data_IF_744223932950
#
_entry.id   IF_744223932950
#
_cell.length_a   1.000
_cell.length_b   1.000
_cell.length_c   1.000
_cell.angle_alpha   90.00
_cell.angle_beta   90.00
_cell.angle_gamma   90.00
#
_symmetry.space_group_name_H-M   'P 1'
#
loop_
_entity.id
_entity.type
_entity.pdbx_description
1 polymer ?
#
# COMPACT_ATOMS: atom_id res chain seq x y z
N UNK A 1 66.08 4.15 -61.77
CA UNK A 1 66.14 2.30 -62.02
C UNK A 1 65.17 1.81 -60.98
N UNK A 2 64.80 0.85 -61.75
CA UNK A 2 63.90 -0.79 -61.20
C UNK A 2 62.13 0.55 -61.58
N UNK A 3 61.65 -0.18 -62.24
CA UNK A 3 60.31 -0.07 -62.49
C UNK A 3 59.99 -1.64 -61.53
N UNK A 4 58.56 -1.61 -61.24
CA UNK A 4 57.67 -3.01 -60.56
C UNK A 4 56.34 -2.76 -61.04
N UNK A 5 55.75 -3.58 -61.91
CA UNK A 5 54.69 -3.88 -62.31
C UNK A 5 53.95 -4.55 -61.13
N UNK A 6 52.58 -3.87 -61.36
CA UNK A 6 51.56 -4.13 -60.26
C UNK A 6 50.52 -4.85 -60.99
N UNK A 7 50.53 -6.00 -60.42
CA UNK A 7 49.02 -6.99 -61.00
C UNK A 7 48.04 -6.89 -60.63
N UNK A 8 46.98 -6.04 -61.16
CA UNK A 8 45.85 -6.24 -60.68
C UNK A 8 44.81 -7.53 -60.77
N UNK A 9 44.52 -8.15 -59.62
CA UNK A 9 43.33 -9.59 -59.57
C UNK A 9 42.30 -8.65 -59.46
N UNK A 10 41.23 -9.27 -60.51
CA UNK A 10 39.74 -9.08 -60.19
C UNK A 10 39.70 -10.46 -58.99
N UNK A 11 38.76 -9.61 -57.82
CA UNK A 11 37.79 -10.98 -57.25
C UNK A 11 36.54 -10.51 -57.58
N UNK A 12 36.24 -11.39 -58.07
CA UNK A 12 34.64 -11.81 -57.83
C UNK A 12 34.07 -12.49 -56.71
N UNK A 13 33.29 -11.08 -56.00
CA UNK A 13 32.63 -11.55 -54.83
C UNK A 13 31.06 -12.19 -55.10
N UNK A 14 30.99 -13.37 -54.87
CA UNK A 14 29.73 -14.04 -55.25
C UNK A 14 29.13 -13.79 -54.15
N UNK A 15 27.72 -12.98 -53.59
CA UNK A 15 27.15 -12.87 -52.96
C UNK A 15 26.12 -14.08 -52.50
N UNK A 16 26.24 -14.72 -51.90
CA UNK A 16 25.75 -15.51 -51.67
C UNK A 16 24.43 -15.07 -50.52
N UNK A 17 23.26 -14.86 -51.19
CA UNK A 17 21.89 -14.35 -50.32
C UNK A 17 21.59 -15.66 -48.99
N UNK A 18 21.50 -15.11 -47.87
CA UNK A 18 21.18 -15.75 -46.77
C UNK A 18 19.70 -15.54 -46.48
N UNK A 19 18.90 -16.96 -47.54
CA UNK A 19 18.00 -16.56 -46.53
C UNK A 19 17.53 -16.29 -45.30
N UNK A 20 17.24 -15.61 -44.77
CA UNK A 20 16.76 -15.31 -43.36
C UNK A 20 15.52 -16.28 -42.69
N UNK A 21 15.72 -17.20 -42.24
CA UNK A 21 15.06 -18.11 -41.38
C UNK A 21 14.30 -17.28 -40.38
N UNK A 22 12.95 -16.82 -40.29
CA UNK A 22 12.14 -16.21 -39.28
C UNK A 22 12.22 -16.89 -38.18
N UNK A 23 12.58 -16.77 -36.88
CA UNK A 23 12.44 -17.75 -35.77
C UNK A 23 11.41 -16.77 -35.88
N UNK A 24 10.49 -18.10 -35.68
CA UNK A 24 9.28 -18.00 -34.88
C UNK A 24 9.10 -17.82 -33.92
N UNK A 25 8.98 -16.81 -33.25
CA UNK A 25 8.91 -16.59 -31.72
C UNK A 25 7.90 -17.52 -31.01
N UNK A 26 8.28 -18.36 -29.82
CA UNK A 26 7.73 -19.54 -29.10
C UNK A 26 6.50 -18.33 -28.88
N UNK A 27 5.25 -19.25 -29.50
CA UNK A 27 3.57 -18.95 -29.16
C UNK A 27 3.64 -18.95 -27.35
N UNK A 28 2.71 -18.12 -27.19
CA UNK A 28 2.98 -17.77 -25.40
C UNK A 28 1.63 -19.03 -25.00
N UNK A 29 2.46 -20.21 -23.97
CA UNK A 29 1.56 -21.14 -23.80
C UNK A 29 0.51 -20.73 -23.57
N UNK A 30 -0.83 -20.93 -24.32
CA UNK A 30 -2.04 -20.95 -23.86
C UNK A 30 -2.27 -22.28 -23.17
N UNK A 31 -2.83 -22.01 -22.18
CA UNK A 31 -3.10 -23.21 -20.88
C UNK A 31 -4.46 -23.33 -21.95
N UNK A 32 -4.95 -24.55 -21.52
CA UNK A 32 -5.99 -25.24 -22.04
C UNK A 32 -7.23 -24.45 -21.66
N UNK A 33 -8.53 -24.23 -22.24
CA UNK A 33 -9.24 -24.00 -21.43
C UNK A 33 -9.99 -24.77 -19.93
N UNK A 34 -9.91 -24.16 -18.47
CA UNK A 34 -10.18 -25.02 -17.40
C UNK A 34 -11.37 -24.38 -16.86
N UNK A 35 -12.29 -25.10 -16.64
CA UNK A 35 -12.93 -24.36 -15.38
C UNK A 35 -12.90 -23.04 -14.26
N UNK A 36 -13.44 -22.22 -14.64
CA UNK A 36 -13.16 -21.63 -13.36
C UNK A 36 -12.94 -21.97 -11.48
N UNK A 37 -12.21 -22.01 -11.16
CA UNK A 37 -11.80 -22.29 -9.86
C UNK A 37 -12.20 -21.22 -8.72
N UNK A 38 -12.62 -21.81 -7.76
CA UNK A 38 -13.03 -21.02 -6.16
C UNK A 38 -12.35 -21.77 -4.95
N UNK A 39 -11.22 -21.85 -4.70
CA UNK A 39 -11.35 -22.17 -3.69
C UNK A 39 -10.86 -21.65 -2.21
N UNK A 40 -11.83 -21.97 -1.32
CA UNK A 40 -11.49 -21.11 -0.03
C UNK A 40 -11.45 -22.61 1.00
N UNK A 41 -10.68 -21.58 2.27
CA UNK A 41 -10.16 -22.59 3.29
C UNK A 41 -9.78 -22.05 4.31
N UNK A 42 -8.96 -22.48 5.32
CA UNK A 42 -8.21 -21.87 6.01
C UNK A 42 -6.55 -21.90 6.19
N UNK A 43 -5.74 -21.35 6.17
CA UNK A 43 -4.75 -22.16 6.09
C UNK A 43 -3.80 -21.33 7.48
N UNK A 44 -3.47 -21.96 8.99
CA UNK A 44 -2.44 -21.55 9.66
C UNK A 44 -3.46 -20.37 10.55
N UNK A 45 -4.68 -20.54 10.62
CA UNK A 45 -5.71 -19.95 10.92
C UNK A 45 -5.80 -19.33 10.70
N UNK A 46 -5.65 -18.39 9.45
CA UNK A 46 -6.01 -17.15 8.21
C UNK A 46 -7.48 -17.93 7.35
N UNK A 47 -8.48 -17.45 6.96
CA UNK A 47 -9.20 -17.55 5.90
C UNK A 47 -8.67 -17.24 4.50
N UNK A 48 -8.87 -17.92 3.52
CA UNK A 48 -8.32 -17.85 2.54
C UNK A 48 -9.35 -17.98 1.46
N UNK A 49 -9.31 -16.99 0.45
CA UNK A 49 -9.79 -17.19 -1.18
C UNK A 49 -8.51 -17.39 -2.11
N UNK A 50 -9.14 -17.85 -2.57
CA UNK A 50 -8.18 -18.77 -4.89
C UNK A 50 -8.69 -18.38 -5.83
N UNK A 51 -9.34 -17.49 -6.14
CA UNK A 51 -9.75 -17.46 -7.34
C UNK A 51 -9.28 -17.35 -8.67
N UNK A 52 -9.27 -18.42 -9.79
CA UNK A 52 -8.54 -18.51 -10.76
C UNK A 52 -9.73 -18.86 -12.18
N UNK A 53 -9.49 -17.53 -13.02
CA UNK A 53 -10.52 -17.87 -13.86
C UNK A 53 -9.92 -18.83 -14.98
N UNK A 54 -11.50 -19.43 -15.68
CA UNK A 54 -11.35 -20.30 -16.54
C UNK A 54 -10.47 -20.09 -18.09
N UNK A 55 -10.36 -18.46 -18.36
CA UNK A 55 -8.97 -18.17 -19.33
C UNK A 55 -7.67 -17.69 -18.80
N UNK A 56 -7.82 -18.41 -17.26
CA UNK A 56 -6.68 -18.25 -16.76
C UNK A 56 -4.99 -18.01 -17.02
N UNK A 57 -4.60 -17.46 -17.39
CA UNK A 57 -3.15 -17.03 -18.47
C UNK A 57 -1.59 -17.03 -17.81
N UNK A 58 -1.61 -17.73 -16.62
CA UNK A 58 -0.52 -18.73 -16.00
C UNK A 58 -0.58 -17.63 -14.38
N UNK A 59 -0.47 -16.35 -14.91
CA UNK A 59 -0.50 -15.32 -13.57
C UNK A 59 -1.15 -15.99 -12.51
N UNK A 60 -0.56 -14.86 -11.22
CA UNK A 60 -0.86 -14.84 -10.00
C UNK A 60 -1.05 -13.27 -9.65
N UNK A 61 -2.04 -12.93 -8.98
CA UNK A 61 -2.10 -11.53 -8.04
C UNK A 61 -2.59 -11.88 -6.48
N UNK A 62 -1.47 -12.09 -5.64
CA UNK A 62 -1.60 -11.85 -4.31
C UNK A 62 -1.90 -10.72 -3.96
N UNK A 63 -3.70 -10.58 -2.90
CA UNK A 63 -3.59 -9.23 -2.71
C UNK A 63 -3.76 -9.15 -0.89
N UNK A 64 -3.04 -8.53 -0.40
CA UNK A 64 -3.10 -8.03 0.80
C UNK A 64 -4.27 -7.14 1.52
N UNK A 65 -5.28 -7.07 2.11
CA UNK A 65 -6.07 -6.19 2.24
C UNK A 65 -5.59 -4.80 3.84
N UNK A 66 -6.22 -4.18 3.88
CA UNK A 66 -6.15 -3.31 4.70
C UNK A 66 -6.38 -3.57 6.18
N UNK A 67 -6.19 -2.52 6.84
CA UNK A 67 -6.73 -2.78 8.53
C UNK A 67 -7.94 -2.92 8.76
N UNK A 68 -8.23 -4.20 8.91
CA UNK A 68 -9.41 -4.37 9.85
C UNK A 68 -9.58 -4.30 11.14
N UNK A 69 -10.94 -3.97 12.35
CA UNK A 69 -11.04 -4.04 13.60
C UNK A 69 -11.35 -5.45 13.61
N UNK A 70 -11.16 -5.72 15.00
CA UNK A 70 -11.71 -6.54 15.50
C UNK A 70 -12.83 -6.92 15.67
N UNK A 71 -13.46 -8.08 15.01
CA UNK A 71 -15.01 -8.66 15.00
C UNK A 71 -15.29 -7.92 13.24
N UNK A 72 -14.68 -7.87 12.72
CA UNK A 72 -15.20 -7.24 11.27
C UNK A 72 -15.77 -8.94 10.04
N UNK A 73 -16.73 -8.83 9.77
CA UNK A 73 -16.94 -10.09 9.14
C UNK A 73 -16.40 -10.68 8.28
N UNK A 74 -16.09 -11.60 8.07
CA UNK A 74 -15.44 -12.24 6.84
C UNK A 74 -16.65 -12.05 5.63
N UNK A 75 -16.26 -11.29 4.41
CA UNK A 75 -16.97 -11.31 3.60
C UNK A 75 -16.45 -11.10 1.89
N UNK A 76 -16.16 -12.26 1.92
CA UNK A 76 -15.42 -12.43 0.48
C UNK A 76 -16.32 -11.66 -0.79
N UNK A 77 -17.62 -11.89 -0.54
CA UNK A 77 -17.99 -11.35 -1.93
C UNK A 77 -19.08 -10.43 -1.56
N UNK A 78 -18.64 -9.31 -0.72
CA UNK A 78 -19.41 -8.04 -0.33
C UNK A 78 -18.38 -7.01 -1.83
N UNK A 79 -19.18 -6.51 -2.53
CA UNK A 79 -19.17 -5.33 -3.73
C UNK A 79 -17.68 -5.36 -3.82
N UNK A 80 -17.52 -4.56 -3.22
CA UNK A 80 -15.92 -3.59 -3.16
C UNK A 80 -14.91 -5.01 -3.23
N UNK A 81 -14.89 -5.99 -2.39
CA UNK A 81 -14.11 -7.04 -2.66
C UNK A 81 -13.93 -7.78 -3.46
N UNK A 82 -15.67 -7.78 -4.40
CA UNK A 82 -15.39 -8.56 -6.13
C UNK A 82 -15.17 -7.75 -6.81
N UNK A 83 -15.45 -6.46 -7.10
CA UNK A 83 -15.40 -5.53 -7.79
C UNK A 83 -13.45 -5.48 -7.82
N UNK A 84 -12.92 -5.33 -6.91
CA UNK A 84 -11.45 -5.51 -6.72
C UNK A 84 -10.77 -6.20 -7.48
N UNK A 85 -10.95 -7.56 -6.87
CA UNK A 85 -10.98 -8.80 -7.56
C UNK A 85 -11.06 -8.68 -9.20
N UNK A 86 -12.05 -8.52 -9.46
CA UNK A 86 -12.42 -8.76 -11.20
C UNK A 86 -11.98 -7.63 -11.85
N UNK A 87 -10.67 -6.90 -11.50
CA UNK A 87 -10.29 -5.82 -11.76
C UNK A 87 -8.74 -7.22 -12.64
N UNK A 88 -8.35 -7.87 -11.95
CA UNK A 88 -7.63 -8.77 -12.30
C UNK A 88 -8.33 -9.90 -12.81
N UNK A 89 -8.96 -10.29 -12.54
CA UNK A 89 -9.31 -11.89 -12.96
C UNK A 89 -9.76 -11.32 -14.14
N UNK A 90 -10.71 -10.83 -14.84
CA UNK A 90 -11.15 -10.13 -16.05
C UNK A 90 -9.74 -10.33 -16.83
N UNK A 91 -8.39 -10.31 -16.73
CA UNK A 91 -7.69 -10.04 -17.38
C UNK A 91 -6.91 -11.46 -17.47
N UNK A 92 -7.41 -12.40 -17.03
CA UNK A 92 -6.98 -14.13 -17.05
C UNK A 92 -6.07 -14.12 -15.71
N UNK A 93 -5.94 -13.22 -14.74
CA UNK A 93 -5.41 -13.28 -13.78
C UNK A 93 -5.58 -14.60 -12.46
N UNK A 94 -5.35 -15.03 -11.64
CA UNK A 94 -5.77 -15.77 -11.26
C UNK A 94 -5.16 -14.80 -9.90
N UNK A 95 -6.48 -15.06 -8.61
CA UNK A 95 -6.23 -13.86 -7.72
C UNK A 95 -6.38 -14.85 -6.12
N UNK A 96 -5.47 -14.39 -5.23
CA UNK A 96 -5.26 -14.89 -4.13
C UNK A 96 -5.23 -14.13 -2.68
N UNK A 97 -6.24 -14.07 -2.09
CA UNK A 97 -6.29 -12.75 -0.64
C UNK A 97 -5.89 -13.89 0.58
N UNK A 98 -5.39 -13.74 1.46
CA UNK A 98 -5.73 -14.59 3.27
C UNK A 98 -6.60 -13.02 3.88
N UNK A 99 -7.12 -13.73 4.39
CA UNK A 99 -7.51 -12.39 5.74
C UNK A 99 -6.92 -12.56 7.10
N UNK A 100 -5.98 -12.98 6.73
CA UNK A 100 -4.66 -12.71 8.02
C UNK A 100 -5.48 -14.01 9.61
N UNK A 101 -4.56 -14.21 9.89
CA UNK A 101 -4.80 -15.04 11.65
C UNK A 101 -4.99 -13.63 12.98
N UNK A 102 -4.81 -12.76 12.35
CA UNK A 102 -5.16 -11.43 13.44
C UNK A 102 -5.87 -10.46 13.05
N UNK A 103 -6.45 -9.50 13.38
CA UNK A 103 -6.42 -8.31 13.16
C UNK A 103 -6.17 -6.86 13.71
N UNK A 104 -6.27 -5.55 13.28
CA UNK A 104 -5.94 -4.72 13.59
C UNK A 104 -4.34 -4.51 12.52
N UNK A 105 -3.42 -4.24 13.78
CA UNK A 105 -2.50 -3.53 12.69
C UNK A 105 -1.51 -4.94 12.81
N UNK A 106 -1.77 -6.12 11.62
CA UNK A 106 -1.29 -7.05 11.15
C UNK A 106 -0.40 -7.19 10.08
N UNK A 107 0.48 -6.44 10.58
CA UNK A 107 1.57 -6.10 9.01
C UNK A 107 2.28 -7.52 9.02
N UNK A 108 2.72 -7.76 10.43
CA UNK A 108 3.65 -9.06 10.15
C UNK A 108 2.86 -10.29 10.22
N UNK A 109 1.61 -10.74 10.65
CA UNK A 109 0.80 -11.63 10.08
C UNK A 109 0.37 -11.50 8.30
N UNK A 110 -0.09 -10.39 7.88
CA UNK A 110 -0.24 -10.15 6.55
C UNK A 110 0.94 -10.59 5.92
N UNK A 111 2.04 -10.18 6.23
CA UNK A 111 3.10 -10.86 5.20
C UNK A 111 3.17 -12.49 5.02
N UNK A 112 2.84 -12.91 6.53
CA UNK A 112 3.44 -14.53 6.50
C UNK A 112 2.40 -15.12 6.13
N UNK A 113 0.92 -14.45 5.83
CA UNK A 113 0.02 -15.57 5.35
C UNK A 113 -0.17 -15.08 4.36
N UNK A 114 0.06 -13.89 3.54
CA UNK A 114 -0.11 -13.51 2.21
C UNK A 114 0.98 -14.72 1.67
N UNK A 115 1.94 -14.53 2.17
CA UNK A 115 3.03 -15.58 1.49
C UNK A 115 2.75 -17.56 1.71
N UNK A 116 2.47 -17.65 2.61
CA UNK A 116 2.19 -19.11 3.30
C UNK A 116 0.87 -19.51 2.17
N UNK A 117 -0.06 -18.21 1.65
CA UNK A 117 -1.32 -19.03 0.67
C UNK A 117 -0.50 -18.68 -0.58
N UNK A 118 0.50 -17.69 -1.26
CA UNK A 118 1.24 -17.78 -2.47
C UNK A 118 2.05 -19.59 -2.27
N UNK A 119 2.48 -20.12 -1.63
CA UNK A 119 3.16 -21.20 -1.40
C UNK A 119 2.10 -22.63 -1.28
N UNK A 120 0.86 -22.34 -0.74
CA UNK A 120 -0.27 -23.05 -1.10
C UNK A 120 -0.70 -22.89 -2.44
N UNK A 121 -0.77 -22.22 -3.15
CA UNK A 121 -0.75 -21.62 -4.34
C UNK A 121 -0.45 -22.63 -5.30
N UNK A 122 1.14 -22.66 -5.46
CA UNK A 122 1.99 -23.10 -6.18
C UNK A 122 1.87 -24.44 -5.80
N UNK A 123 1.95 -24.88 -4.55
CA UNK A 123 1.59 -26.32 -4.60
C UNK A 123 0.78 -27.04 -4.84
N UNK A 124 -0.81 -26.21 -5.18
CA UNK A 124 -1.90 -26.85 -5.69
C UNK A 124 -2.16 -26.90 -6.68
N UNK A 125 -1.66 -25.60 -7.30
CA UNK A 125 -1.92 -25.19 -8.98
C UNK A 125 -0.72 -24.87 -9.83
N UNK A 126 0.27 -24.90 -9.51
CA UNK A 126 1.44 -25.15 -10.24
C UNK A 126 2.34 -23.98 -9.85
N UNK A 127 3.76 -23.70 -10.00
CA UNK A 127 4.19 -22.39 -9.95
C UNK A 127 3.35 -21.08 -11.27
N UNK A 128 3.12 -19.81 -10.93
CA UNK A 128 3.06 -18.96 -11.87
C UNK A 128 4.09 -18.54 -12.82
N UNK A 129 3.31 -18.41 -14.17
CA UNK A 129 4.35 -17.84 -14.76
C UNK A 129 4.92 -16.39 -14.50
N UNK A 130 4.07 -15.89 -13.62
CA UNK A 130 3.96 -14.33 -13.16
C UNK A 130 3.77 -14.24 -12.08
N UNK A 131 4.17 -13.21 -10.85
CA UNK A 131 3.39 -13.45 -9.47
C UNK A 131 3.64 -11.44 -9.32
N UNK A 132 2.10 -10.80 -8.84
CA UNK A 132 2.27 -9.68 -8.47
C UNK A 132 1.65 -9.95 -7.27
N UNK A 133 2.18 -8.63 -6.16
CA UNK A 133 1.57 -8.29 -5.22
C UNK A 133 0.58 -6.90 -4.90
N UNK A 134 -0.33 -7.12 -4.60
CA UNK A 134 -1.28 -5.62 -4.04
C UNK A 134 -1.71 -5.70 -3.18
N UNK A 135 -2.09 -4.56 -2.77
CA UNK A 135 -2.86 -4.21 -1.31
C UNK A 135 -3.37 -2.43 -1.16
N UNK A 136 -4.30 -2.83 -0.25
CA UNK A 136 -4.52 -1.22 -0.13
C UNK A 136 -4.26 -0.75 1.25
N UNK A 137 -4.17 0.25 2.00
CA UNK A 137 -4.09 0.72 3.07
C UNK A 137 -3.01 0.58 3.54
N UNK A 138 -3.10 0.08 5.02
CA UNK A 138 -2.25 -1.08 5.83
C UNK A 138 -1.43 -2.21 4.56
N UNK A 139 -2.33 -2.96 3.43
CA UNK A 139 -2.14 -3.39 2.70
C UNK A 139 -1.08 -3.01 2.12
N UNK A 140 -1.03 -1.61 0.98
CA UNK A 140 -0.11 -0.90 0.86
C UNK A 140 1.44 -1.00 1.36
N UNK A 141 1.13 -0.97 2.72
CA UNK A 141 2.49 -1.26 3.15
C UNK A 141 2.61 -2.58 3.18
N UNK A 142 1.98 -3.35 3.41
CA UNK A 142 2.62 -5.03 3.09
C UNK A 142 2.74 -5.29 2.28
N UNK A 143 2.13 -4.96 0.72
CA UNK A 143 2.77 -4.67 -0.40
C UNK A 143 4.17 -4.44 -1.02
N UNK A 144 4.45 -3.14 -0.11
CA UNK A 144 5.80 -2.99 -0.37
C UNK A 144 6.97 -3.72 0.62
N UNK A 145 6.70 -3.95 1.71
CA UNK A 145 7.12 -4.47 2.50
C UNK A 145 7.17 -6.21 2.08
N UNK A 146 6.17 -6.54 1.26
CA UNK A 146 6.73 -8.21 0.54
C UNK A 146 7.47 -8.02 -0.77
N UNK A 147 7.48 -6.42 -1.21
CA UNK A 147 8.41 -6.64 -2.44
C UNK A 147 9.59 -6.63 -2.48
N UNK A 148 10.34 -5.82 -1.08
CA UNK A 148 11.49 -5.51 -0.54
C UNK A 148 12.11 -6.64 0.08
N UNK A 149 11.37 -7.87 1.05
CA UNK A 149 11.89 -8.36 1.55
C UNK A 149 11.79 -10.30 0.30
N UNK A 150 11.17 -10.32 -0.34
CA UNK A 150 10.66 -11.91 -1.20
C UNK A 150 11.19 -10.95 -2.50
N UNK A 151 11.87 -10.03 -3.19
CA UNK A 151 11.60 -9.93 -4.61
C UNK A 151 12.09 -10.51 -5.92
N UNK A 152 12.88 -12.23 -4.91
CA UNK A 152 12.86 -13.34 -6.06
C UNK A 152 11.32 -14.36 -6.39
N UNK A 153 10.32 -13.71 -5.91
CA UNK A 153 9.03 -14.43 -5.41
C UNK A 153 7.72 -13.92 -6.48
N UNK A 154 8.03 -11.94 -6.95
CA UNK A 154 7.37 -11.34 -7.50
C UNK A 154 7.92 -10.78 -8.78
N UNK A 155 7.22 -10.30 -9.41
CA UNK A 155 7.67 -9.97 -10.71
C UNK A 155 6.72 -7.84 -10.64
N UNK A 156 6.86 -7.53 -9.64
CA UNK A 156 6.09 -6.72 -9.36
C UNK A 156 5.31 -6.15 -7.81
N UNK A 157 4.87 -4.71 -7.82
CA UNK A 157 4.16 -4.52 -6.84
C UNK A 157 2.96 -3.82 -7.13
N UNK A 158 2.20 -3.29 -7.05
CA UNK A 158 1.12 -1.83 -6.58
C UNK A 158 -0.02 -2.23 -5.44
N UNK A 159 1.00 -0.81 -4.66
CA UNK A 159 0.45 -0.78 -3.65
C UNK A 159 -0.95 0.38 -4.02
N UNK A 160 -1.95 0.72 -3.13
CA UNK A 160 -2.73 1.21 -3.41
C UNK A 160 -3.18 2.16 -1.72
N UNK A 161 -2.92 3.38 -1.79
CA UNK A 161 -3.47 4.67 -0.61
C UNK A 161 -3.06 3.90 -0.02
N UNK A 162 -1.75 3.30 0.05
CA UNK A 162 -0.28 2.36 1.45
C UNK A 162 0.10 3.46 1.86
N UNK A 163 0.60 3.25 3.67
CA UNK A 163 1.76 3.78 4.36
C UNK A 163 2.59 3.46 3.73
N UNK A 164 3.61 4.13 3.28
CA UNK A 164 4.71 4.13 2.37
C UNK A 164 6.30 4.00 3.41
N UNK A 165 6.10 5.26 4.22
CA UNK A 165 6.84 5.61 5.14
C UNK A 165 7.42 4.83 6.49
N UNK A 166 8.06 4.70 6.83
CA UNK A 166 8.66 4.40 8.16
C UNK A 166 7.27 4.59 9.47
N UNK A 167 6.79 3.43 9.81
CA UNK A 167 5.41 3.51 10.19
C UNK A 167 5.58 4.29 11.50
N UNK A 168 6.43 4.53 12.51
CA UNK A 168 6.78 5.20 13.55
C UNK A 168 6.41 6.26 13.27
N UNK A 169 7.27 7.05 12.15
CA UNK A 169 7.08 8.69 11.48
C UNK A 169 5.99 8.62 11.12
N UNK A 170 5.84 7.69 10.23
CA UNK A 170 3.94 8.38 9.03
C UNK A 170 3.52 8.52 10.33
N UNK A 171 2.87 7.42 11.36
CA UNK A 171 1.86 7.40 11.77
C UNK A 171 1.75 8.70 13.28
N UNK A 172 3.18 8.80 13.32
CA UNK A 172 3.24 9.93 15.01
C UNK A 172 2.87 10.96 13.77
N UNK A 173 3.32 11.55 12.66
CA UNK A 173 2.97 13.00 12.08
C UNK A 173 1.10 13.01 11.93
N UNK A 174 0.74 11.86 11.05
CA UNK A 174 -0.23 11.86 11.09
C UNK A 174 -1.62 11.20 11.42
N UNK A 175 -1.44 10.20 12.42
CA UNK A 175 -2.10 10.23 13.20
C UNK A 175 -2.43 10.62 15.03
N UNK A 176 -1.23 10.17 15.47
CA UNK A 176 -0.86 10.86 16.33
C UNK A 176 -0.87 12.43 16.98
N UNK A 177 -0.19 13.10 15.99
CA UNK A 177 -0.35 14.63 15.98
C UNK A 177 -1.83 15.24 15.57
N UNK A 178 -2.85 14.31 14.58
CA UNK A 178 -4.02 14.94 14.70
C UNK A 178 -4.41 14.74 15.81
N UNK A 179 -4.74 13.47 16.60
CA UNK A 179 -5.36 13.25 17.84
C UNK A 179 -4.46 14.02 18.90
N UNK A 180 -3.35 14.94 19.13
CA UNK A 180 -3.00 15.30 20.01
C UNK A 180 -3.35 17.05 19.41
N UNK A 181 -3.72 17.33 18.57
CA UNK A 181 -4.63 18.66 18.42
C UNK A 181 -5.81 18.81 18.08
N UNK A 182 -6.48 17.88 18.09
CA UNK A 182 -7.87 17.46 18.44
C UNK A 182 -7.46 17.30 20.04
N UNK A 183 -7.00 16.80 20.73
CA UNK A 183 -7.50 16.85 21.97
C UNK A 183 -7.74 18.38 23.04
N UNK A 184 -6.60 18.35 22.27
CA UNK A 184 -6.17 20.48 22.77
C UNK A 184 -7.41 21.32 22.22
N UNK A 185 -7.68 21.36 21.22
CA UNK A 185 -9.12 21.72 20.38
C UNK A 185 -10.55 21.46 21.46
N UNK A 186 -10.45 20.50 21.39
CA UNK A 186 -12.19 19.72 22.18
C UNK A 186 -11.68 18.83 23.48
N UNK A 187 -10.99 19.75 24.22
CA UNK A 187 -10.58 18.90 25.66
C UNK A 187 -11.69 18.23 26.13
N UNK A 188 -11.06 16.87 26.45
CA UNK A 188 -11.94 16.26 27.78
C UNK A 188 -13.10 15.23 26.63
N UNK A 189 -13.06 15.23 25.05
CA UNK A 189 -13.99 14.40 24.25
C UNK A 189 -13.23 13.12 24.20
N UNK A 190 -11.58 13.19 23.89
CA UNK A 190 -11.33 11.96 23.63
C UNK A 190 -11.35 11.17 24.42
N UNK A 191 -10.57 11.50 25.84
CA UNK A 191 -10.52 10.76 27.07
C UNK A 191 -10.61 11.67 28.39
N UNK A 192 -10.96 11.44 29.31
CA UNK A 192 -10.81 12.14 30.67
C UNK A 192 -9.68 11.56 31.47
N UNK A 193 -8.81 10.39 31.09
CA UNK A 193 -8.22 9.79 31.74
C UNK A 193 -6.96 10.41 32.16
N UNK A 194 -6.05 10.56 33.43
CA UNK A 194 -4.91 11.51 33.69
C UNK A 194 -4.36 11.35 32.59
N UNK A 195 -3.80 9.61 32.13
CA UNK A 195 -2.72 9.34 31.11
C UNK A 195 -3.00 10.21 29.62
N UNK A 196 -4.23 10.90 29.57
CA UNK A 196 -4.94 11.18 28.31
C UNK A 196 -4.30 10.02 27.15
N UNK A 197 -3.52 10.28 26.02
CA UNK A 197 -3.48 9.61 24.55
C UNK A 197 -2.02 8.79 24.97
N UNK A 198 -1.90 8.83 26.36
CA UNK A 198 -0.96 7.94 26.25
C UNK A 198 -0.93 6.38 26.89
N UNK A 199 -2.16 6.23 27.17
CA UNK A 199 -2.64 4.51 27.52
C UNK A 199 -4.32 4.62 27.08
N UNK A 200 -4.92 4.69 26.24
CA UNK A 200 -6.45 4.34 25.36
C UNK A 200 -7.12 3.06 25.98
N UNK A 201 -6.02 1.86 25.96
CA UNK A 201 -6.55 0.68 26.33
C UNK A 201 -7.46 1.25 27.52
N UNK A 202 -7.05 1.66 28.77
CA UNK A 202 -7.41 1.96 29.60
C UNK A 202 -9.31 3.01 29.73
N UNK A 203 -9.09 3.56 28.23
CA UNK A 203 -9.84 4.38 28.40
C UNK A 203 -10.94 4.15 27.44
N UNK A 204 -12.93 4.66 27.79
CA UNK A 204 -13.81 3.88 26.47
C UNK A 204 -13.53 4.88 25.43
N UNK A 205 -13.39 3.88 24.16
CA UNK A 205 -13.41 4.51 22.93
C UNK A 205 -14.53 5.75 22.48
N UNK A 206 -14.47 6.83 22.52
CA UNK A 206 -15.60 7.99 22.42
C UNK A 206 -16.43 7.49 20.96
N UNK A 207 -17.60 7.69 21.08
CA UNK A 207 -18.74 7.07 20.02
C UNK A 207 -18.63 8.41 18.94
N UNK A 208 -18.50 7.83 17.03
CA UNK A 208 -18.53 9.02 16.29
C UNK A 208 -19.87 10.25 16.62
N UNK A 209 -20.80 9.67 17.19
CA UNK A 209 -21.79 10.82 17.86
C UNK A 209 -21.27 11.84 18.54
N UNK A 210 -21.08 11.22 19.87
CA UNK A 210 -19.80 12.13 20.39
C UNK A 210 -18.92 13.60 19.68
N UNK A 211 -18.24 12.72 19.06
CA UNK A 211 -17.12 13.53 18.37
C UNK A 211 -17.87 14.15 17.18
N UNK A 212 -18.97 14.31 16.38
CA UNK A 212 -19.87 14.92 15.42
C UNK A 212 -20.50 16.11 16.20
N UNK A 213 -21.44 15.88 17.38
CA UNK A 213 -21.46 16.61 18.42
C UNK A 213 -20.28 17.81 18.58
N UNK A 214 -19.13 16.96 19.17
CA UNK A 214 -18.46 18.28 19.89
C UNK A 214 -18.08 19.24 18.43
N UNK A 215 -17.76 18.45 17.27
CA UNK A 215 -17.18 19.44 16.04
C UNK A 215 -18.28 20.28 15.73
N UNK A 216 -19.90 19.93 15.81
CA UNK A 216 -20.83 21.09 15.60
C UNK A 216 -20.96 22.08 16.74
N UNK A 217 -20.51 21.93 17.63
CA UNK A 217 -20.75 22.50 18.85
C UNK A 217 -19.69 23.86 18.37
N UNK A 218 -18.48 23.59 17.76
CA UNK A 218 -17.16 24.77 17.22
C UNK A 218 -16.85 24.04 16.39
N UNK A 219 -17.38 24.28 14.78
CA UNK A 219 -16.77 24.08 14.10
C UNK A 219 -16.17 25.11 13.39
N UNK A 220 -15.32 25.80 13.58
CA UNK A 220 -14.41 26.79 13.35
C UNK A 220 -13.12 26.34 13.73
N UNK A 221 -12.73 25.50 15.01
CA UNK A 221 -11.80 24.52 15.30
C UNK A 221 -12.03 22.95 14.77
N UNK A 222 -12.67 22.62 13.47
CA UNK A 222 -12.62 21.88 13.21
C UNK A 222 -11.93 22.44 11.66
N UNK A 223 -12.30 23.37 11.37
CA UNK A 223 -11.94 23.90 9.92
C UNK A 223 -10.23 24.60 9.86
N UNK A 224 -9.91 24.79 11.76
CA UNK A 224 -8.33 25.08 11.80
C UNK A 224 -7.76 24.03 11.71
N UNK A 225 -7.85 22.36 12.59
CA UNK A 225 -7.65 21.26 12.00
C UNK A 225 -7.53 20.47 10.75
N UNK A 226 -8.37 20.87 10.33
CA UNK A 226 -8.73 20.70 8.63
C UNK A 226 -7.89 21.72 8.01
N UNK A 227 -7.52 22.42 8.04
CA UNK A 227 -6.33 23.67 7.43
C UNK A 227 -5.15 23.15 7.76
N UNK A 228 -4.78 22.42 8.76
CA UNK A 228 -3.27 22.10 9.32
C UNK A 228 -2.88 20.62 8.35
N UNK A 229 -4.18 19.77 8.86
CA UNK A 229 -3.60 18.63 8.69
C UNK A 229 -4.24 18.02 6.96
N UNK A 230 -4.61 19.13 6.37
CA UNK A 230 -5.26 18.71 5.30
C UNK A 230 -6.47 17.68 5.01
N UNK A 231 -7.52 17.86 6.38
CA UNK A 231 -9.15 16.86 6.80
C UNK A 231 -10.06 17.97 6.27
N UNK A 232 -10.78 17.40 5.59
CA UNK A 232 -12.08 18.31 5.40
C UNK A 232 -12.82 18.15 6.96
N UNK A 233 -13.61 19.86 7.23
CA UNK A 233 -14.41 19.56 8.49
C UNK A 233 -15.15 18.60 8.60
N UNK A 234 -15.74 18.08 7.13
CA UNK A 234 -17.00 17.25 7.44
C UNK A 234 -16.26 16.02 7.91
N UNK A 235 -15.08 15.05 7.35
CA UNK A 235 -14.63 14.20 7.60
C UNK A 235 -13.46 13.77 8.82
N UNK A 236 -13.72 15.32 10.03
CA UNK A 236 -12.82 14.95 10.77
C UNK A 236 -13.13 14.13 12.15
N UNK A 237 -14.61 14.44 12.63
CA UNK A 237 -15.34 13.12 13.76
C UNK A 237 -14.77 12.07 13.03
N UNK A 238 -14.90 11.24 12.02
CA UNK A 238 -14.57 10.29 11.23
C UNK A 238 -13.16 9.84 11.34
N UNK A 239 -12.04 10.51 10.92
CA UNK A 239 -10.80 10.37 10.73
C UNK A 239 -10.57 10.54 12.23
N UNK A 240 -11.23 10.86 13.17
CA UNK A 240 -10.78 11.13 14.65
C UNK A 240 -10.84 10.25 15.25
N UNK A 241 -12.51 9.59 14.97
CA UNK A 241 -12.65 8.05 15.38
C UNK A 241 -12.03 6.74 15.12
N UNK A 242 -11.59 7.12 13.63
CA UNK A 242 -10.41 5.89 13.43
C UNK A 242 -9.15 5.82 13.99
N UNK A 243 -8.56 7.07 14.06
CA UNK A 243 -7.41 7.34 14.68
C UNK A 243 -7.44 6.77 16.08
N UNK A 244 -8.38 7.00 17.05
CA UNK A 244 -8.58 6.72 18.21
C UNK A 244 -8.60 5.09 18.58
N UNK A 245 -9.16 4.22 17.35
CA UNK A 245 -9.19 3.08 17.71
C UNK A 245 -8.18 2.53 16.91
N UNK A 246 -7.31 3.03 16.08
CA UNK A 246 -5.78 2.34 15.49
C UNK A 246 -5.00 3.11 16.92
N UNK A 247 -4.53 3.67 17.28
CA UNK A 247 -3.76 4.28 18.51
C UNK A 247 -3.90 3.17 19.57
N UNK A 248 -5.37 3.07 19.84
CA UNK A 248 -5.98 1.50 21.27
C UNK A 248 -5.15 0.57 20.59
N UNK A 249 -5.17 0.39 19.92
CA UNK A 249 -4.89 -1.45 19.22
C UNK A 249 -3.61 -1.57 19.41
N UNK A 250 -2.80 -0.10 18.48
CA UNK A 250 -1.79 -0.13 18.83
C UNK A 250 -1.02 -0.34 19.86
N UNK A 251 -1.33 0.45 21.15
CA UNK A 251 -0.46 0.10 22.39
C UNK A 251 -0.85 -0.80 23.21
N UNK A 252 -2.26 -1.34 23.14
CA UNK A 252 -2.30 -2.97 23.02
C UNK A 252 -1.25 -3.76 22.73
N UNK A 253 -1.57 -3.90 21.60
CA UNK A 253 -0.17 -4.86 20.77
C UNK A 253 1.24 -4.52 21.33
N UNK A 254 1.86 -3.11 21.29
CA UNK A 254 3.05 -2.95 21.42
C UNK A 254 2.82 -2.91 22.84
N UNK A 255 2.15 -2.73 23.73
CA UNK A 255 2.01 -2.78 25.36
C UNK A 255 2.71 -1.76 26.05
N UNK A 256 2.50 -0.31 25.24
CA UNK A 256 2.84 0.99 25.45
C UNK A 256 2.50 1.82 24.44
N UNK A 257 2.80 3.25 24.33
CA UNK A 257 2.48 4.38 23.29
C UNK A 257 3.54 4.45 23.14
N UNK A 258 4.03 4.01 21.47
CA UNK A 258 5.24 3.92 20.15
C UNK A 258 5.40 5.73 20.35
N UNK A 259 4.41 6.34 20.47
CA UNK A 259 4.75 8.14 19.73
C UNK A 259 5.60 9.07 21.01
N UNK A 260 5.89 9.80 20.26
CA UNK A 260 6.52 11.21 21.31
C UNK A 260 6.54 12.62 20.56
N UNK A 261 6.10 13.39 20.95
CA UNK A 261 5.83 14.33 20.25
C UNK A 261 6.93 15.59 21.49
N UNK A 262 7.43 15.32 22.50
CA UNK A 262 8.31 16.35 23.16
C UNK A 262 9.02 17.15 22.48
N UNK A 263 9.09 16.85 21.28
CA UNK A 263 10.47 17.52 20.15
C UNK A 263 9.35 17.91 19.30
N UNK A 264 8.11 17.82 19.08
CA UNK A 264 7.81 17.94 17.73
C UNK A 264 6.88 19.85 18.30
N UNK A 265 7.29 20.57 17.07
CA UNK A 265 6.22 21.86 16.94
C UNK A 265 4.87 21.91 16.78
N UNK A 266 4.53 22.47 17.47
CA UNK A 266 3.04 22.46 17.03
C UNK A 266 2.84 24.61 16.45
N UNK A 267 2.08 23.98 14.93
CA UNK A 267 1.98 25.30 14.11
C UNK A 267 0.62 25.40 13.53
N UNK A 268 -0.19 26.15 12.91
CA UNK A 268 -1.15 26.17 11.88
C UNK A 268 -2.46 26.19 12.33
N UNK A 269 -2.75 26.61 13.67
CA UNK A 269 -3.96 26.94 14.67
C UNK A 269 -4.61 27.76 14.68
N UNK A 270 -3.78 28.83 13.90
CA UNK A 270 -4.06 30.95 14.41
C UNK A 270 -3.37 31.62 15.47
N UNK A 271 -3.29 30.76 16.95
CA UNK A 271 -2.27 31.75 18.28
C UNK A 271 -1.22 30.03 18.19
N UNK A 272 -0.27 30.15 17.50
CA UNK A 272 0.56 29.28 17.41
C UNK A 272 1.54 28.71 18.47
N UNK A 273 1.93 29.92 19.17
CA UNK A 273 2.38 29.98 20.82
C UNK A 273 1.56 29.31 21.60
N UNK A 274 0.24 29.64 21.35
CA UNK A 274 -0.89 28.88 23.01
C UNK A 274 -1.28 27.38 22.43
N UNK A 275 -0.78 27.55 21.03
CA UNK A 275 -1.46 25.82 20.35
C UNK A 275 0.28 25.09 21.32
N UNK A 276 1.54 25.32 20.86
CA UNK A 276 2.31 24.62 21.32
C UNK A 276 2.73 24.46 22.89
N UNK A 277 2.36 25.20 23.33
CA UNK A 277 2.35 25.08 24.64
C UNK A 277 1.28 24.72 25.64
N UNK A 278 -0.02 24.71 25.02
CA UNK A 278 -1.37 24.12 25.16
C UNK A 278 -1.31 23.20 25.14
N UNK A 279 -0.73 22.20 24.01
CA UNK A 279 -0.80 20.32 24.33
C UNK A 279 0.47 20.06 24.38
N UNK A 280 -0.76 18.79 25.34
CA UNK A 280 -0.33 18.02 25.53
C UNK A 280 1.11 17.28 25.48
N UNK A 281 2.24 17.41 25.99
CA UNK A 281 3.56 16.78 25.83
C UNK A 281 3.20 15.06 26.53
N UNK A 282 3.54 13.62 25.49
CA UNK A 282 4.01 12.69 25.78
C UNK A 282 5.09 12.26 25.34
N UNK A 283 5.91 11.14 26.10
CA UNK A 283 6.85 10.10 25.82
C UNK A 283 6.21 8.91 25.58
N UNK A 284 7.42 8.50 24.37
CA UNK A 284 7.29 6.77 23.74
C UNK A 284 8.04 6.23 24.71
N UNK A 285 7.05 5.20 25.12
CA UNK A 285 7.55 4.00 25.25
C UNK A 285 8.60 3.00 24.47
N UNK A 286 10.10 3.25 25.33
CA UNK A 286 11.11 2.53 24.00
C UNK A 286 10.62 1.08 22.99
N UNK A 287 10.39 0.39 24.43
CA UNK A 287 9.67 -1.22 23.99
C UNK A 287 8.84 -1.50 22.71
N UNK A 288 7.89 -0.30 22.79
CA UNK A 288 6.61 -0.06 22.05
C UNK A 288 6.78 0.56 20.55
N UNK A 289 7.97 1.33 20.58
CA UNK A 289 8.91 2.04 19.58
C UNK A 289 9.52 1.17 18.31
N UNK A 290 10.06 0.45 19.63
CA UNK A 290 10.86 -1.23 18.93
C UNK A 290 9.54 -2.32 18.06
N UNK A 291 9.08 -2.51 18.84
CA UNK A 291 7.61 -3.57 18.43
C UNK A 291 6.79 -2.68 16.96
N UNK A 292 6.85 -1.34 17.12
CA UNK A 292 5.84 -0.70 15.79
C UNK A 292 7.17 -0.63 14.59
N UNK A 293 8.24 -0.21 14.48
CA UNK A 293 9.70 -0.26 14.26
C UNK A 293 9.78 -1.98 13.30
N UNK A 294 9.96 -2.95 14.05
CA UNK A 294 9.95 -4.42 13.73
C UNK A 294 8.71 -4.36 12.83
N UNK A 295 7.96 -4.31 12.86
CA UNK A 295 6.24 -4.69 12.28
C UNK A 295 6.54 -3.51 10.64
N UNK A 296 7.75 -3.05 9.74
CA UNK A 296 8.26 -2.53 8.71
C UNK A 296 8.75 -1.69 8.83
N UNK A 297 9.77 -1.27 8.44
CA UNK A 297 10.60 -0.09 7.73
C UNK A 297 10.92 -0.12 6.82
N UNK A 298 10.29 0.85 5.78
CA UNK A 298 10.64 0.55 4.35
C UNK A 298 11.97 1.13 4.22
N UNK A 299 13.19 -0.04 3.38
CA UNK A 299 14.64 0.31 3.44
C UNK A 299 14.67 0.77 1.60
N UNK A 300 13.84 1.05 1.03
CA UNK A 300 13.47 1.18 -0.62
C UNK A 300 14.34 0.90 -1.38
N UNK A 301 14.34 -0.48 -1.18
CA UNK A 301 15.23 -1.93 -1.51
C UNK A 301 14.42 -2.60 -2.48
N UNK A 302 14.05 -2.45 -3.32
CA UNK A 302 13.05 -3.17 -4.50
C UNK A 302 14.10 -3.46 -5.71
N UNK A 303 13.96 -4.81 -6.55
CA UNK A 303 14.74 -5.26 -7.30
C UNK A 303 13.50 -4.85 -8.68
N UNK A 304 12.14 -4.70 -8.40
CA UNK A 304 11.37 -5.19 -9.28
C UNK A 304 10.27 -4.20 -9.46
N UNK A 305 9.98 -3.66 -10.52
CA UNK A 305 9.17 -2.68 -10.74
C UNK A 305 7.92 -2.29 -9.46
N UNK A 306 7.77 -0.79 -8.95
CA UNK A 306 6.98 -0.69 -7.97
C UNK A 306 6.23 0.08 -8.57
N UNK A 307 4.80 -0.15 -8.52
CA UNK A 307 4.27 1.60 -8.91
C UNK A 307 2.80 1.69 -8.25
N UNK A 308 3.12 2.76 -6.95
CA UNK A 308 2.42 3.31 -6.03
C UNK A 308 1.28 3.89 -7.07
N UNK A 309 -0.12 4.13 -6.45
CA UNK A 309 -1.27 4.63 -7.14
C UNK A 309 -1.75 5.37 -5.62
N UNK A 310 -2.25 6.51 -5.30
CA UNK A 310 -3.13 7.08 -4.59
C UNK A 310 -4.16 8.36 -5.20
N UNK A 311 -5.49 8.53 -4.34
CA UNK A 311 -6.24 8.83 -4.88
C UNK A 311 -6.12 10.73 -4.39
N UNK A 312 -6.20 11.83 -5.00
CA UNK A 312 -5.98 13.27 -5.23
C UNK A 312 -6.24 13.72 -3.61
N UNK A 313 -7.25 12.88 -3.08
CA UNK A 313 -7.30 13.46 -1.79
C UNK A 313 -7.57 12.40 -0.55
N UNK A 314 -7.04 11.94 0.45
CA UNK A 314 -7.39 10.75 1.30
C UNK A 314 -7.52 12.26 2.40
N UNK A 315 -8.22 11.99 3.48
CA UNK A 315 -8.22 12.13 5.07
C UNK A 315 -7.66 11.34 5.75
N UNK A 316 -7.11 10.14 5.32
CA UNK A 316 -7.06 8.91 6.29
C UNK A 316 -5.25 8.35 6.34
N UNK A 317 -5.07 8.64 4.83
CA UNK A 317 -3.79 7.86 4.45
C UNK A 317 -3.37 9.35 3.26
N UNK A 318 -2.52 9.92 3.60
CA UNK A 318 -2.23 11.09 2.73
C UNK A 318 -1.55 10.94 1.32
N UNK A 319 -1.51 11.22 0.56
CA UNK A 319 -1.07 11.23 -0.92
C UNK A 319 0.89 11.12 -0.67
N UNK A 320 1.20 12.37 0.13
CA UNK A 320 2.98 12.40 0.07
C UNK A 320 3.41 11.28 0.75
N UNK A 321 2.62 10.20 1.09
CA UNK A 321 3.10 8.62 1.22
C UNK A 321 4.03 8.25 0.16
N UNK A 322 3.57 8.32 -1.04
CA UNK A 322 4.55 8.24 -2.20
C UNK A 322 6.08 9.25 -2.85
N UNK A 323 5.75 10.38 -1.84
CA UNK A 323 6.92 11.23 -2.39
C UNK A 323 8.06 10.68 -1.00
N UNK A 324 7.17 10.48 0.23
CA UNK A 324 8.43 9.83 1.21
C UNK A 324 8.87 8.16 0.71
N UNK A 325 8.27 7.75 0.16
CA UNK A 325 8.86 6.04 -0.20
C UNK A 325 10.14 6.37 -1.57
N UNK A 326 9.86 7.62 -2.57
CA UNK A 326 10.32 7.91 -3.50
C UNK A 326 11.70 8.11 -2.93
N UNK A 327 11.95 9.39 -1.83
CA UNK A 327 13.24 9.89 -1.31
C UNK A 327 13.62 8.49 -0.41
N UNK A 328 12.87 7.33 -0.19
CA UNK A 328 13.84 6.36 0.60
C UNK A 328 14.51 5.74 -1.02
N UNK A 329 13.45 5.00 -1.79
CA UNK A 329 13.61 4.42 -2.92
C UNK A 329 15.56 5.34 -3.88
N UNK A 330 15.56 6.47 -3.71
CA UNK A 330 16.55 7.53 -3.94
C UNK A 330 17.63 7.53 -2.95
N UNK A 331 17.55 7.02 -1.62
CA UNK A 331 18.62 7.05 -0.70
C UNK A 331 19.08 5.60 -1.13
N UNK A 332 18.26 4.43 -1.44
CA UNK A 332 18.73 2.97 -1.42
C UNK A 332 19.25 3.08 -2.75
N UNK A 333 19.28 4.05 -3.86
CA UNK A 333 19.56 3.46 -4.98
C UNK A 333 19.04 2.73 -6.06
N UNK A 334 17.83 2.75 -5.82
CA UNK A 334 16.54 1.70 -6.42
C UNK A 334 15.44 2.96 -6.91
N UNK A 335 15.10 4.05 -7.16
CA UNK A 335 14.56 5.15 -7.70
C UNK A 335 13.97 4.96 -9.24
N UNK A 336 14.83 4.10 -9.90
CA UNK A 336 14.43 3.64 -11.10
C UNK A 336 13.25 2.26 -11.22
N UNK A 337 13.16 1.81 -10.60
CA UNK A 337 12.32 0.65 -10.23
C UNK A 337 10.99 1.49 -9.32
N UNK A 338 10.94 2.24 -8.89
CA UNK A 338 9.62 3.27 -7.94
C UNK A 338 8.88 3.90 -9.12
N UNK A 339 7.69 4.05 -9.08
CA UNK A 339 7.14 5.10 -9.94
C UNK A 339 5.68 5.43 -9.10
N UNK A 340 5.29 6.47 -9.25
CA UNK A 340 3.72 6.99 -8.91
C UNK A 340 2.58 7.44 -9.53
N UNK A 341 1.53 7.16 -9.34
CA UNK A 341 0.78 7.62 -10.05
C UNK A 341 -0.93 7.85 -9.45
N UNK A 342 -1.38 8.83 -9.64
CA UNK A 342 -2.78 8.88 -8.79
C UNK A 342 -3.93 9.10 -10.03
N UNK A 343 -5.16 9.04 -9.04
CA UNK A 343 -6.36 9.15 -9.86
C UNK A 343 -7.17 10.06 -9.13
N UNK A 344 -7.79 10.99 -9.59
CA UNK A 344 -8.97 12.67 -9.39
C UNK A 344 -9.94 11.72 -8.98
N UNK A 345 -9.77 11.39 -7.40
CA UNK A 345 -10.47 10.55 -6.83
C UNK A 345 -10.69 11.39 -5.63
N UNK A 346 -12.14 11.36 -4.34
CA UNK A 346 -12.24 11.39 -2.94
C UNK A 346 -12.32 10.89 -2.04
N UNK A 347 -11.16 10.61 -1.22
CA UNK A 347 -11.74 9.30 -0.38
C UNK A 347 -10.31 8.22 -0.16
N UNK A 348 -10.62 8.00 1.18
CA UNK A 348 -9.69 6.96 1.08
C UNK A 348 -9.98 5.46 0.24
N UNK A 349 -8.58 5.14 -0.71
CA UNK A 349 -8.82 4.18 -1.08
C UNK A 349 -10.51 3.98 -2.15
N UNK A 350 -11.02 5.31 -2.42
CA UNK A 350 -11.51 5.53 -3.72
C UNK A 350 -10.97 5.21 -4.79
N UNK A 351 -11.04 3.86 -5.35
CA UNK A 351 -10.46 3.32 -6.37
C UNK A 351 -11.63 2.60 -7.58
N UNK A 352 -12.14 3.15 -9.04
CA UNK A 352 -12.65 2.11 -10.16
C UNK A 352 -12.45 0.85 -10.16
N UNK A 353 -12.96 -0.36 -10.41
CA UNK A 353 -12.40 -1.46 -10.75
C UNK A 353 -11.56 -1.20 -12.55
N UNK A 354 -12.11 -0.23 -13.01
CA UNK A 354 -11.26 0.86 -14.39
C UNK A 354 -9.75 0.95 -14.11
N UNK A 355 -9.80 2.08 -13.02
CA UNK A 355 -8.26 2.48 -12.36
C UNK A 355 -7.47 1.12 -11.66
N UNK A 356 -8.61 0.41 -11.56
CA UNK A 356 -7.30 -0.52 -10.85
C UNK A 356 -6.88 -1.41 -12.12
N UNK A 357 -7.45 -1.88 -12.89
CA UNK A 357 -7.39 -2.20 -14.14
C UNK A 357 -6.35 -1.49 -14.69
N UNK A 358 -6.13 -0.54 -14.97
CA UNK A 358 -5.67 0.19 -15.97
C UNK A 358 -4.07 0.32 -15.49
N UNK A 359 -3.94 0.33 -13.74
CA UNK A 359 -2.61 0.14 -13.24
C UNK A 359 -2.16 -0.74 -13.42
N UNK A 360 -2.82 -1.74 -13.23
CA UNK A 360 -2.16 -2.96 -13.10
C UNK A 360 -1.85 -3.72 -14.84
N UNK A 361 -2.25 -3.29 -15.34
CA UNK A 361 -1.84 -3.01 -16.91
C UNK A 361 -0.70 -1.96 -16.91
N UNK A 362 -0.40 -1.49 -16.49
CA UNK A 362 0.64 -0.02 -16.72
C UNK A 362 1.94 -1.00 -15.76
N UNK A 363 1.27 -1.48 -14.61
CA UNK A 363 3.02 -2.31 -14.03
C UNK A 363 2.95 -3.37 -14.84
N UNK A 364 2.02 -4.21 -15.65
CA UNK A 364 2.39 -5.42 -16.11
C UNK A 364 3.42 -5.46 -17.64
N UNK A 365 2.76 -3.95 -18.11
CA UNK A 365 3.75 -3.22 -18.87
C UNK A 365 4.97 -3.19 -19.19
N UNK A 366 5.33 -2.83 -17.82
CA UNK A 366 6.52 -2.01 -17.24
C UNK A 366 7.40 -3.27 -17.06
N UNK A 367 7.04 -4.69 -16.33
CA UNK A 367 7.51 -5.71 -15.99
C UNK A 367 8.26 -6.51 -16.83
N UNK A 368 7.19 -6.90 -17.97
CA UNK A 368 7.41 -7.02 -19.22
C UNK A 368 8.59 -6.38 -20.21
N UNK A 369 8.59 -5.26 -20.43
CA UNK A 369 9.28 -4.48 -21.13
C UNK A 369 10.53 -3.63 -20.68
N UNK A 370 10.32 -3.46 -19.12
CA UNK A 370 11.43 -2.53 -18.61
C UNK A 370 11.27 -1.38 -18.77
N UNK A 371 10.23 -0.59 -18.93
CA UNK A 371 9.83 0.70 -19.95
C UNK A 371 8.75 1.14 -18.38
N UNK A 372 9.60 1.97 -17.53
CA UNK A 372 8.80 2.54 -16.98
C UNK A 372 7.69 3.47 -17.36
N UNK A 373 6.76 2.93 -16.58
CA UNK A 373 5.14 4.31 -17.30
C UNK A 373 5.90 5.45 -16.56
N UNK A 374 4.79 6.56 -17.39
CA UNK A 374 5.19 7.72 -17.42
C UNK A 374 3.92 8.39 -15.70
N UNK A 375 4.67 9.09 -15.36
CA UNK A 375 4.17 9.23 -14.17
C UNK A 375 3.21 10.46 -14.22
N UNK A 376 1.80 10.67 -13.00
CA UNK A 376 0.87 10.96 -13.29
C UNK A 376 -0.49 10.56 -13.33
N UNK A 377 -1.50 11.26 -14.05
CA UNK A 377 -3.18 10.63 -13.29
C UNK A 377 -3.14 9.38 -14.37
N UNK A 378 -3.90 8.11 -13.73
CA UNK A 378 -4.40 6.79 -14.79
C UNK A 378 -5.55 7.68 -14.39
N UNK A 379 -5.82 7.54 -16.07
CA UNK A 379 -7.76 8.20 -16.39
C UNK A 379 -8.22 6.80 -16.10
N UNK A 380 -9.25 6.50 -16.07
CA UNK A 380 -10.72 5.90 -15.80
C UNK A 380 -11.25 5.90 -16.96
N UNK A 381 -11.81 5.06 -17.93
CA UNK A 381 -13.04 5.54 -18.43
C UNK A 381 -14.25 6.30 -17.49
#
# INVERSE_FOLDING_TARGET
>A
VHRILTLAAVLLVLSAGRASTASSQPNPTRHPPREAVVDTGTLNGARYRIEIPADWNGGLVMYAHGYEMEGTPFEPEAPRHADFRRAFTSRGFAFAQSWYRAYGWAVEEGMDDTEALRLHFVARHGRPDSTFVTGHSMGGLITVATIETRAADYDGALPFCGLLAPAVDALRGRLFDVLVAFDYLYTGVLTRAPSGLADLPAAPVPTRQALAEAVRADPARAEALGRRYAIRPESVPGVVWFYVVILRELQQRAGGNPFDNRGSAYHGLGDDPAFDRGVRRYAADPTAVEWLRARFSPGGRVEDPVLAVHTTYDAVVEPEQMDRYRAITQVAGTADRFAAAHVVADGHCAFTPAQVGAAFDALRAWAATGVRPVEGEIAGP
#
